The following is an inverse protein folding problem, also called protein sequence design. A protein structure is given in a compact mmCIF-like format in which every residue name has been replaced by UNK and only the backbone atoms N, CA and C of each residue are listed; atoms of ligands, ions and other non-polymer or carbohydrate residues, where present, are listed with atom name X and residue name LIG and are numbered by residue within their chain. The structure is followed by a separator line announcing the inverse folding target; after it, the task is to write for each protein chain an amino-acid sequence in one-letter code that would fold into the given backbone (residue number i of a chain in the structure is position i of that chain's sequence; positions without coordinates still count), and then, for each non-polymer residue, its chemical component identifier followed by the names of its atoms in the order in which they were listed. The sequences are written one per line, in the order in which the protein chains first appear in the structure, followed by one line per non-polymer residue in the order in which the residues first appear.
data_IF_285529156209
#
_entry.id   IF_285529156209
#
_cell.length_a   1.000
_cell.length_b   1.000
_cell.length_c   1.000
_cell.angle_alpha   90.00
_cell.angle_beta   90.00
_cell.angle_gamma   90.00
#
_symmetry.space_group_name_H-M   'P 1'
#
loop_
_entity.id
_entity.type
_entity.pdbx_description
1 polymer ?
#
# COMPACT_ATOMS: atom_id res chain seq x y z
N UNK A 1 9.64 5.04 -26.79
CA UNK A 1 9.17 4.32 -25.33
C UNK A 1 8.76 3.63 -26.10
N UNK A 2 8.82 2.45 -25.15
CA UNK A 2 8.27 1.00 -25.16
C UNK A 2 6.74 0.70 -24.96
N UNK A 3 5.68 0.99 -25.90
CA UNK A 3 4.21 0.71 -25.59
C UNK A 3 4.05 -1.10 -24.92
N UNK A 4 4.18 -0.84 -23.46
CA UNK A 4 4.36 -2.29 -22.91
C UNK A 4 2.79 -2.77 -23.09
N UNK A 5 2.41 -3.92 -23.70
CA UNK A 5 0.97 -4.32 -23.89
C UNK A 5 0.66 -4.91 -22.62
N UNK A 6 -0.59 -4.66 -22.12
CA UNK A 6 -0.94 -5.30 -20.77
C UNK A 6 -1.68 -6.31 -20.88
N UNK A 7 -1.28 -7.98 -20.99
CA UNK A 7 -2.12 -8.78 -20.85
C UNK A 7 -3.45 -8.45 -19.80
N UNK A 8 -5.02 -8.17 -20.42
CA UNK A 8 -6.18 -8.19 -20.02
C UNK A 8 -7.19 -9.27 -20.32
N UNK A 9 -6.33 -10.38 -20.76
CA UNK A 9 -7.26 -11.62 -20.70
C UNK A 9 -8.16 -12.37 -19.66
N UNK A 10 -8.04 -12.23 -18.54
CA UNK A 10 -8.25 -12.29 -17.22
C UNK A 10 -8.96 -11.48 -16.23
N UNK A 11 -9.42 -10.35 -17.19
CA UNK A 11 -9.94 -9.23 -16.70
C UNK A 11 -11.29 -9.36 -17.49
N UNK A 12 -12.27 -8.29 -16.05
CA UNK A 12 -13.77 -8.23 -16.91
C UNK A 12 -13.67 -6.84 -16.56
N UNK A 13 -14.75 -6.16 -17.66
CA UNK A 13 -15.17 -4.88 -17.29
C UNK A 13 -16.13 -4.87 -16.02
N UNK A 14 -16.20 -3.64 -15.47
CA UNK A 14 -17.25 -3.06 -14.46
C UNK A 14 -17.13 -1.04 -14.41
N UNK A 15 -17.36 -0.67 -13.26
CA UNK A 15 -17.66 0.99 -12.93
C UNK A 15 -17.45 0.65 -11.62
N UNK A 16 -16.26 1.51 -11.06
CA UNK A 16 -15.91 2.18 -9.67
C UNK A 16 -15.40 3.47 -10.12
N UNK A 17 -15.67 4.10 -8.78
CA UNK A 17 -15.10 5.53 -8.79
C UNK A 17 -13.52 5.72 -8.13
N UNK A 18 -12.99 5.96 -8.84
CA UNK A 18 -11.55 6.01 -9.12
C UNK A 18 -10.96 7.61 -9.11
N UNK A 19 -10.45 8.11 -8.38
CA UNK A 19 -10.04 9.71 -8.09
C UNK A 19 -10.83 10.69 -8.26
N UNK A 20 -12.09 10.13 -7.37
CA UNK A 20 -13.64 10.91 -7.41
C UNK A 20 -14.11 10.70 -8.51
N UNK A 21 -14.09 9.81 -9.62
CA UNK A 21 -14.70 9.94 -10.77
C UNK A 21 -15.57 8.85 -10.93
N UNK A 22 -16.71 8.31 -11.44
CA UNK A 22 -17.22 7.55 -11.87
C UNK A 22 -16.35 7.05 -13.87
N UNK A 23 -15.46 6.33 -13.23
CA UNK A 23 -15.09 4.84 -14.43
C UNK A 23 -15.46 3.83 -15.28
N UNK A 24 -14.75 3.41 -16.13
CA UNK A 24 -14.45 2.40 -16.14
C UNK A 24 -13.25 1.58 -15.79
N UNK A 25 -13.39 0.11 -15.19
CA UNK A 25 -12.42 -0.30 -14.58
C UNK A 25 -12.24 -1.75 -15.36
N UNK A 26 -11.24 -2.53 -15.08
CA UNK A 26 -11.11 -3.82 -14.92
C UNK A 26 -10.78 -4.38 -13.75
N UNK A 27 -11.58 -5.25 -13.61
CA UNK A 27 -11.51 -6.89 -12.14
C UNK A 27 -10.79 -7.47 -12.68
N UNK A 28 -10.61 -8.44 -11.85
CA UNK A 28 -9.84 -10.17 -12.30
C UNK A 28 -11.44 -10.82 -12.10
N UNK A 29 -11.06 -11.44 -13.41
CA UNK A 29 -12.36 -12.68 -13.40
C UNK A 29 -12.87 -13.48 -12.83
N UNK A 30 -11.76 -14.06 -11.78
CA UNK A 30 -11.41 -14.84 -11.21
C UNK A 30 -11.03 -14.27 -9.61
N UNK A 31 -11.94 -14.71 -8.68
CA UNK A 31 -10.77 -14.01 -7.24
C UNK A 31 -11.35 -15.49 -5.92
N UNK A 32 -10.41 -16.42 -6.20
CA UNK A 32 -11.14 -17.54 -5.66
C UNK A 32 -10.89 -17.20 -4.14
N UNK A 33 -10.18 -16.53 -3.62
CA UNK A 33 -9.68 -16.22 -2.36
C UNK A 33 -10.57 -15.51 -1.50
N UNK A 34 -11.13 -14.56 -2.94
CA UNK A 34 -12.40 -13.58 -2.46
C UNK A 34 -13.85 -14.39 -2.25
N UNK A 35 -14.05 -15.01 -2.63
CA UNK A 35 -15.14 -15.99 -2.94
C UNK A 35 -15.37 -16.74 -1.71
N UNK A 36 -14.49 -17.23 -1.22
CA UNK A 36 -14.12 -17.85 0.26
C UNK A 36 -14.43 -16.71 1.35
N UNK A 37 -14.27 -15.42 1.35
CA UNK A 37 -14.32 -14.56 2.68
C UNK A 37 -15.87 -14.16 1.94
N UNK A 38 -16.48 -14.29 1.08
CA UNK A 38 -17.99 -13.86 0.76
C UNK A 38 -18.53 -14.76 1.41
N UNK A 39 -18.97 -16.18 0.93
CA UNK A 39 -19.39 -17.00 1.26
C UNK A 39 -19.50 -17.25 2.84
N UNK A 40 -18.53 -17.15 3.61
CA UNK A 40 -18.65 -16.74 5.20
C UNK A 40 -18.83 -15.51 5.28
N UNK A 41 -18.83 -14.33 4.73
CA UNK A 41 -19.39 -12.49 4.91
C UNK A 41 -21.17 -12.93 5.04
N UNK A 42 -21.60 -13.47 3.57
CA UNK A 42 -22.82 -13.25 3.71
C UNK A 42 -23.77 -14.51 3.81
N UNK A 43 -23.54 -15.58 4.36
CA UNK A 43 -24.61 -16.77 4.35
C UNK A 43 -23.70 -17.37 5.58
N UNK A 44 -23.53 -16.78 7.11
CA UNK A 44 -23.80 -17.43 8.18
C UNK A 44 -24.78 -18.85 8.23
N UNK A 45 -25.69 -18.40 7.83
CA UNK A 45 -26.98 -19.73 7.90
C UNK A 45 -26.78 -21.05 6.81
N UNK A 46 -25.57 -21.05 6.01
CA UNK A 46 -25.56 -22.28 5.97
C UNK A 46 -24.14 -23.19 6.01
N UNK A 47 -24.48 -22.62 7.42
CA UNK A 47 -23.81 -24.51 8.31
C UNK A 47 -22.61 -24.72 7.73
N UNK A 48 -20.95 -23.95 7.40
CA UNK A 48 -20.02 -24.74 6.65
C UNK A 48 -18.77 -23.83 7.24
N UNK A 49 -18.94 -23.78 8.59
CA UNK A 49 -17.78 -23.63 9.66
C UNK A 49 -16.71 -22.78 9.54
N UNK A 50 -16.26 -22.07 8.56
CA UNK A 50 -15.38 -20.80 8.37
C UNK A 50 -15.45 -19.49 9.42
N UNK A 51 -15.08 -19.48 10.62
CA UNK A 51 -15.05 -18.27 11.04
C UNK A 51 -13.63 -17.14 10.39
N UNK A 52 -13.73 -17.40 8.92
CA UNK A 52 -12.78 -16.21 8.62
C UNK A 52 -12.77 -15.17 8.73
N UNK A 53 -14.14 -14.48 8.54
CA UNK A 53 -14.67 -12.98 8.87
C UNK A 53 -14.32 -12.45 10.66
N UNK A 54 -14.85 -13.66 11.40
CA UNK A 54 -14.81 -13.40 12.50
C UNK A 54 -12.92 -13.52 12.78
N UNK A 55 -12.34 -14.25 12.28
CA UNK A 55 -10.85 -13.87 12.26
C UNK A 55 -10.21 -13.06 12.49
N UNK A 56 -10.72 -12.31 10.73
CA UNK A 56 -10.31 -11.02 10.60
C UNK A 56 -10.64 -9.72 11.21
N UNK A 57 -12.21 -9.66 11.57
CA UNK A 57 -12.83 -9.21 12.83
C UNK A 57 -12.16 -9.13 13.98
N UNK A 58 -11.56 -10.16 14.66
CA UNK A 58 -11.22 -10.27 16.02
C UNK A 58 -10.02 -9.17 15.78
N UNK A 59 -9.57 -8.59 14.84
CA UNK A 59 -8.02 -8.20 14.67
C UNK A 59 -8.30 -6.60 14.25
N UNK A 60 -9.53 -5.78 14.36
CA UNK A 60 -9.94 -4.40 13.94
C UNK A 60 -10.41 -3.91 15.34
N UNK A 61 -9.44 -3.28 15.61
CA UNK A 61 -9.92 -2.11 17.12
C UNK A 61 -10.01 -1.02 16.06
N UNK A 62 -11.76 -0.69 16.93
CA UNK A 62 -12.17 0.47 16.51
C UNK A 62 -11.94 2.22 17.42
N UNK A 63 -11.49 2.46 17.19
CA UNK A 63 -10.72 3.62 18.31
C UNK A 63 -12.07 4.76 18.47
N UNK A 64 -13.32 4.44 18.44
CA UNK A 64 -14.16 5.34 18.60
C UNK A 64 -14.60 6.69 19.46
N UNK A 65 -14.07 6.82 20.43
CA UNK A 65 -14.01 7.94 21.51
C UNK A 65 -12.67 8.66 21.43
N UNK A 66 -12.20 9.41 20.74
CA UNK A 66 -11.18 10.53 20.96
C UNK A 66 -10.70 11.75 20.30
N UNK A 67 -10.49 12.36 20.73
CA UNK A 67 -10.12 14.24 20.29
C UNK A 67 -9.63 14.73 19.19
N UNK A 68 -8.64 13.51 18.48
CA UNK A 68 -7.66 13.82 17.12
C UNK A 68 -8.29 13.02 15.66
N UNK A 69 -7.69 13.66 14.78
CA UNK A 69 -7.95 12.86 13.39
C UNK A 69 -7.51 11.42 13.46
N UNK A 70 -6.76 11.01 14.09
CA UNK A 70 -6.49 9.65 14.35
C UNK A 70 -7.52 8.59 14.90
N UNK A 71 -8.33 9.05 15.48
CA UNK A 71 -9.26 8.44 16.44
C UNK A 71 -10.96 7.93 15.27
N UNK A 72 -10.94 8.04 13.80
CA UNK A 72 -11.81 7.82 13.18
C UNK A 72 -11.56 6.43 12.82
N UNK A 73 -9.86 5.72 13.02
CA UNK A 73 -9.75 4.54 12.47
C UNK A 73 -9.88 3.62 12.91
N UNK A 74 -10.08 2.56 12.02
CA UNK A 74 -10.04 1.15 12.70
C UNK A 74 -8.55 0.63 12.10
N UNK A 75 -8.15 0.17 13.36
CA UNK A 75 -6.82 -0.37 13.47
C UNK A 75 -6.41 -1.47 13.40
N UNK A 76 -5.84 -1.86 12.24
CA UNK A 76 -5.61 -3.55 12.06
C UNK A 76 -4.58 -4.06 13.14
N UNK A 77 -4.62 -4.97 14.39
CA UNK A 77 -4.03 -5.18 15.48
C UNK A 77 -3.04 -6.53 15.03
N UNK A 78 -3.16 -7.04 13.55
CA UNK A 78 -2.11 -8.07 13.59
C UNK A 78 -0.93 -7.34 12.66
N UNK A 79 0.19 -8.33 12.40
CA UNK A 79 1.42 -8.27 12.33
C UNK A 79 1.25 -7.26 10.87
N UNK A 80 2.26 -6.11 10.97
CA UNK A 80 1.92 -5.68 9.67
C UNK A 80 3.26 -6.05 8.19
N UNK A 81 3.45 -6.06 7.32
CA UNK A 81 4.26 -6.00 6.40
C UNK A 81 5.60 -5.02 6.94
N UNK A 82 6.72 -5.22 6.09
CA UNK A 82 8.25 -4.22 6.54
C UNK A 82 7.87 -2.74 6.46
N UNK A 83 6.71 -2.46 5.75
CA UNK A 83 6.01 -1.01 4.82
C UNK A 83 5.12 -0.60 5.65
N UNK A 84 4.28 -1.56 6.63
CA UNK A 84 3.25 -1.03 7.85
C UNK A 84 2.09 -1.30 7.46
N UNK A 85 1.87 -1.79 6.12
CA UNK A 85 0.59 -2.14 6.05
C UNK A 85 -0.01 -3.61 6.76
N UNK A 86 -1.49 -3.88 7.05
CA UNK A 86 -1.80 -4.93 7.54
C UNK A 86 -2.23 -6.21 6.51
N UNK A 87 -1.57 -7.08 6.95
CA UNK A 87 -1.82 -8.33 6.23
C UNK A 87 -2.51 -9.44 7.17
N UNK A 88 -3.73 -9.42 6.19
CA UNK A 88 -3.74 -11.09 6.92
C UNK A 88 -3.81 -12.63 6.09
N UNK A 89 -3.88 -13.52 6.77
CA UNK A 89 -3.52 -14.57 6.07
C UNK A 89 -5.05 -15.66 5.91
N UNK A 90 -4.78 -16.04 4.88
CA UNK A 90 -6.10 -16.25 3.96
C UNK A 90 -5.79 -17.83 3.47
N UNK A 91 -6.18 -18.91 4.25
CA UNK A 91 -5.14 -19.94 4.26
C UNK A 91 -4.25 -20.42 3.23
N UNK A 92 -3.19 -19.61 3.74
CA UNK A 92 -1.79 -19.60 3.17
C UNK A 92 -1.74 -18.02 2.40
N UNK A 93 -2.86 -17.72 1.46
CA UNK A 93 -2.46 -16.26 0.91
C UNK A 93 -2.52 -15.10 1.77
N UNK A 94 -1.44 -14.46 1.68
CA UNK A 94 -1.40 -13.25 1.98
C UNK A 94 -1.64 -11.84 1.38
N UNK A 95 -2.72 -11.51 2.25
CA UNK A 95 -3.74 -10.24 1.59
C UNK A 95 -3.54 -9.01 2.76
N UNK A 96 -3.89 -8.02 2.20
CA UNK A 96 -3.92 -6.84 2.63
C UNK A 96 -5.00 -6.29 3.36
N UNK A 97 -4.97 -6.29 4.74
CA UNK A 97 -6.23 -6.12 5.32
C UNK A 97 -7.30 -5.13 4.57
N UNK A 98 -6.60 -4.26 4.34
CA UNK A 98 -7.86 -3.14 3.84
C UNK A 98 -8.10 -3.39 2.58
N UNK A 99 -7.71 -3.89 1.91
CA UNK A 99 -8.22 -5.01 0.69
C UNK A 99 -9.56 -5.39 0.88
N UNK A 100 -9.49 -6.72 2.06
CA UNK A 100 -10.68 -7.49 2.41
C UNK A 100 -11.37 -6.41 2.70
N UNK A 101 -11.81 -5.78 3.76
CA UNK A 101 -12.76 -4.63 3.77
C UNK A 101 -13.49 -3.94 2.60
N UNK A 102 -12.35 -3.83 2.11
CA UNK A 102 -12.73 -2.87 0.63
C UNK A 102 -13.80 -3.86 0.02
N UNK A 103 -13.24 -4.88 -0.44
CA UNK A 103 -13.55 -5.77 -1.29
C UNK A 103 -15.25 -6.29 -1.12
N UNK A 104 -15.33 -7.03 0.24
CA UNK A 104 -16.29 -7.02 0.76
C UNK A 104 -17.39 -6.29 0.96
N UNK A 105 -16.82 -4.65 0.65
CA UNK A 105 -17.75 -3.65 1.06
C UNK A 105 -18.78 -3.02 -0.33
N UNK A 106 -17.54 -3.11 -1.37
CA UNK A 106 -17.91 -2.93 -2.86
C UNK A 106 -18.00 -3.86 -3.61
N UNK A 107 -17.77 -5.62 -3.49
CA UNK A 107 -18.14 -6.38 -4.51
C UNK A 107 -17.15 -6.20 -5.81
N UNK A 108 -15.37 -5.19 -5.41
CA UNK A 108 -14.58 -5.01 -6.47
C UNK A 108 -13.36 -4.85 -5.66
N UNK A 109 -12.20 -5.16 -6.45
CA UNK A 109 -11.12 -4.91 -6.55
C UNK A 109 -10.76 -4.75 -7.87
N UNK A 110 -10.59 -3.49 -8.37
CA UNK A 110 -10.27 -2.88 -9.52
C UNK A 110 -8.46 -2.83 -9.78
N UNK A 111 -7.95 -3.67 -10.78
CA UNK A 111 -6.78 -3.76 -11.25
C UNK A 111 -6.39 -2.78 -11.74
N UNK A 112 -6.85 -2.19 -12.86
CA UNK A 112 -6.90 -1.37 -14.15
C UNK A 112 -7.95 -0.38 -13.85
N UNK A 113 -8.24 1.03 -14.15
CA UNK A 113 -9.00 2.24 -14.53
C UNK A 113 -8.64 2.92 -16.08
N UNK A 114 -9.93 2.85 -17.15
CA UNK A 114 -9.44 3.74 -18.04
C UNK A 114 -9.14 5.07 -18.07
N UNK A 115 -8.15 5.49 -18.05
CA UNK A 115 -8.22 7.32 -17.17
C UNK A 115 -7.44 8.12 -18.45
N UNK A 116 -7.88 9.01 -19.43
CA UNK A 116 -7.02 9.81 -20.40
C UNK A 116 -6.53 8.79 -21.29
N UNK A 117 -7.44 7.90 -21.99
CA UNK A 117 -7.43 7.27 -23.22
C UNK A 117 -6.62 6.58 -22.68
N UNK A 118 -6.07 6.10 -21.35
CA UNK A 118 -5.10 4.40 -21.02
C UNK A 118 -5.10 3.81 -19.66
N UNK A 119 -4.90 2.57 -20.11
CA UNK A 119 -4.92 2.03 -18.98
C UNK A 119 -4.38 2.18 -18.03
N UNK A 120 -4.74 2.67 -16.66
CA UNK A 120 -3.59 2.98 -15.17
C UNK A 120 -3.94 1.88 -13.97
N UNK A 121 -3.01 1.46 -13.63
CA UNK A 121 -2.57 0.66 -12.10
C UNK A 121 -3.49 1.37 -11.33
N UNK A 122 -4.60 1.11 -10.75
CA UNK A 122 -5.08 1.73 -9.46
C UNK A 122 -5.00 0.76 -7.91
N UNK A 123 -4.71 1.22 -6.37
CA UNK A 123 -4.53 1.03 -5.33
C UNK A 123 -6.03 1.44 -4.58
N UNK A 124 -6.19 0.81 -4.21
CA UNK A 124 -6.95 1.34 -2.57
C UNK A 124 -5.72 1.75 -1.81
N UNK A 125 -5.95 3.37 -1.63
CA UNK A 125 -5.10 4.35 -1.12
C UNK A 125 -6.14 4.21 0.76
N UNK A 126 -5.02 4.71 1.10
CA UNK A 126 -5.47 5.67 3.16
C UNK A 126 -5.65 7.45 2.82
N UNK A 127 -6.92 7.23 2.74
CA UNK A 127 -7.01 9.26 2.66
C UNK A 127 -6.80 9.61 4.11
N UNK A 128 -6.70 8.62 4.94
CA UNK A 128 -6.32 9.16 6.35
C UNK A 128 -4.97 9.54 6.52
N UNK A 129 -3.92 8.81 5.35
CA UNK A 129 -2.56 9.24 5.33
C UNK A 129 -2.77 10.78 4.90
N UNK A 130 -3.35 10.77 3.55
CA UNK A 130 -3.27 12.38 2.69
C UNK A 130 -3.59 13.62 3.35
N UNK A 131 -5.02 13.24 4.19
CA UNK A 131 -5.61 14.24 5.12
C UNK A 131 -4.97 14.67 6.54
N UNK A 132 -3.87 13.51 6.74
CA UNK A 132 -2.91 13.94 8.22
C UNK A 132 -1.98 14.51 7.97
N UNK A 133 -1.66 16.04 7.95
CA UNK A 133 -0.18 16.72 7.62
C UNK A 133 0.88 16.38 8.77
N UNK A 134 0.39 15.82 9.96
CA UNK A 134 1.67 15.60 11.21
C UNK A 134 1.90 14.12 10.50
N UNK A 135 1.38 13.56 9.72
CA UNK A 135 1.95 12.25 9.27
C UNK A 135 3.06 11.85 8.65
N UNK A 136 4.23 11.06 9.34
CA UNK A 136 5.57 10.97 8.92
C UNK A 136 5.96 10.23 7.52
N UNK A 137 5.17 10.18 6.93
CA UNK A 137 5.34 8.95 5.61
C UNK A 137 5.27 7.41 6.33
N UNK A 138 5.74 6.67 5.09
CA UNK A 138 6.34 5.68 5.19
C UNK A 138 5.84 4.81 6.04
N UNK A 139 6.36 4.43 6.99
CA UNK A 139 5.43 3.08 8.46
C UNK A 139 4.71 4.40 9.45
N UNK A 140 3.80 4.29 8.85
CA UNK A 140 2.69 5.07 9.85
C UNK A 140 1.40 4.32 10.36
N UNK A 141 0.84 5.04 11.34
CA UNK A 141 -0.21 4.21 11.97
C UNK A 141 -1.60 4.38 10.66
N UNK A 142 -1.50 4.88 9.43
CA UNK A 142 -2.86 5.46 8.98
C UNK A 142 -2.86 4.62 7.65
N UNK A 143 -1.54 3.52 7.79
CA UNK A 143 -1.34 2.39 7.06
C UNK A 143 -1.94 0.70 7.52
N UNK A 144 -2.18 0.93 8.80
CA UNK A 144 -3.38 -0.15 9.65
C UNK A 144 -4.56 -0.06 9.80
N UNK A 145 -4.71 1.48 9.19
CA UNK A 145 -6.15 1.47 8.99
C UNK A 145 -7.14 0.55 8.13
N UNK A 146 -8.54 -0.35 8.33
CA UNK A 146 -9.23 -1.01 7.20
C UNK A 146 -10.37 0.03 6.99
N UNK A 147 -10.83 1.00 7.73
CA UNK A 147 -12.09 1.47 7.81
C UNK A 147 -12.35 1.95 6.12
N UNK A 148 -13.63 1.74 5.57
CA UNK A 148 -13.51 1.86 4.41
C UNK A 148 -13.61 3.47 3.51
N UNK A 149 -14.34 4.08 4.70
CA UNK A 149 -14.43 5.67 4.43
C UNK A 149 -13.15 6.31 4.75
N UNK A 150 -12.37 5.44 4.63
CA UNK A 150 -10.72 6.23 4.88
C UNK A 150 -10.06 5.49 3.55
N UNK A 151 -11.02 4.91 3.05
CA UNK A 151 -9.97 4.31 1.42
C UNK A 151 -10.51 4.73 0.31
N UNK A 152 -10.08 5.19 -0.48
CA UNK A 152 -10.14 4.96 -1.94
C UNK A 152 -9.37 4.50 -3.33
N UNK A 153 -10.15 3.86 -4.31
CA UNK A 153 -9.42 3.69 -5.04
C UNK A 153 -9.10 4.91 -6.05
N UNK A 154 -7.22 4.89 -5.90
CA UNK A 154 -6.20 5.73 -6.69
C UNK A 154 -5.83 5.04 -7.76
N UNK A 155 -5.30 6.02 -8.81
CA UNK A 155 -4.41 5.74 -9.63
C UNK A 155 -3.48 5.81 -9.28
N UNK A 156 -2.02 5.46 -9.65
CA UNK A 156 -1.12 5.12 -9.08
C UNK A 156 -0.44 6.41 -9.17
N UNK A 157 -0.99 7.69 -10.19
CA UNK A 157 -0.17 9.20 -10.14
C UNK A 157 -0.89 9.67 -9.31
N UNK A 158 -2.40 9.62 -9.15
CA UNK A 158 -3.08 10.12 -8.21
C UNK A 158 -2.32 10.20 -6.58
N UNK A 159 -2.07 8.70 -6.56
CA UNK A 159 -2.02 7.89 -4.92
C UNK A 159 -0.53 8.97 -4.89
N UNK A 160 0.67 8.47 -5.82
CA UNK A 160 1.92 9.42 -5.48
C UNK A 160 2.29 10.56 -5.38
N UNK A 161 1.16 11.54 -5.67
CA UNK A 161 1.08 12.62 -6.06
C UNK A 161 0.55 13.21 -4.29
N UNK A 162 -0.29 12.43 -3.98
CA UNK A 162 -1.15 12.63 -2.42
C UNK A 162 -0.05 11.82 -1.39
N UNK A 163 0.22 11.00 -1.77
CA UNK A 163 1.17 10.35 -0.43
C UNK A 163 2.39 11.48 -0.41
N UNK A 164 3.07 11.03 1.33
CA UNK A 164 4.41 11.91 1.61
C UNK A 164 5.50 11.66 1.36
N UNK A 165 5.70 10.71 0.68
CA UNK A 165 6.92 9.63 0.34
C UNK A 165 8.13 10.94 -0.32
N UNK A 166 7.48 11.94 -1.24
CA UNK A 166 8.69 12.85 -2.12
C UNK A 166 8.88 13.85 -1.11
N UNK A 167 8.31 14.29 -0.47
CA UNK A 167 8.30 14.98 1.09
C UNK A 167 9.95 14.65 2.10
N UNK A 168 9.19 13.07 2.12
CA UNK A 168 10.13 13.15 3.40
C UNK A 168 11.25 13.00 2.35
N UNK A 169 11.31 12.34 1.59
CA UNK A 169 12.56 12.02 0.38
C UNK A 169 13.80 13.62 0.19
N UNK A 170 12.69 14.58 0.11
CA UNK A 170 13.12 15.92 0.36
C UNK A 170 13.42 16.77 1.34
N UNK A 171 12.76 16.16 2.62
CA UNK A 171 13.56 16.72 4.06
C UNK A 171 14.55 16.09 4.30
N UNK A 172 15.31 14.82 4.02
CA UNK A 172 16.14 14.57 4.25
C UNK A 172 17.57 15.01 3.86
N UNK A 173 18.60 15.87 5.03
CA UNK A 173 19.66 16.52 4.15
C UNK A 173 20.65 15.52 4.34
N UNK A 174 21.11 14.34 5.11
CA UNK A 174 21.97 12.84 4.98
C UNK A 174 21.53 11.51 4.93
N UNK A 175 22.56 11.20 4.40
CA UNK A 175 21.93 9.86 4.13
C UNK A 175 22.55 9.01 5.42
N UNK A 176 22.33 7.71 5.92
CA UNK A 176 22.36 7.05 6.64
C UNK A 176 23.42 6.47 6.95
N UNK A 177 24.53 6.85 6.40
CA UNK A 177 26.17 7.10 6.43
C UNK A 177 26.76 8.17 6.83
N UNK A 178 26.10 9.35 7.21
CA UNK A 178 25.80 10.98 7.93
C UNK A 178 26.52 11.60 6.86
N UNK A 179 26.50 11.27 5.78
CA UNK A 179 26.95 12.36 4.64
C UNK A 179 25.70 13.12 4.20
N UNK A 180 26.31 14.63 4.41
CA UNK A 180 24.93 15.95 4.00
C UNK A 180 25.27 15.91 2.53
N UNK A 181 23.86 15.83 2.17
CA UNK A 181 23.78 15.90 0.86
C UNK A 181 23.69 16.83 0.02
N UNK A 182 24.07 17.90 0.44
CA UNK A 182 24.48 19.29 0.19
C UNK A 182 25.81 19.18 -0.30
N UNK A 183 26.54 18.58 0.37
CA UNK A 183 28.28 18.48 -0.07
C UNK A 183 28.40 17.07 -1.12
N UNK A 184 28.09 15.82 -0.45
CA UNK A 184 27.97 14.82 -1.33
C UNK A 184 26.91 14.44 -2.27
N UNK A 185 25.92 15.65 -2.73
CA UNK A 185 24.70 15.25 -3.59
C UNK A 185 24.23 14.06 -3.28
N UNK A 186 23.11 13.49 -4.16
CA UNK A 186 22.31 12.39 -3.70
C UNK A 186 21.50 12.10 -4.92
N UNK A 187 22.55 12.20 -6.16
CA UNK A 187 21.86 11.44 -7.61
C UNK A 187 22.71 10.23 -8.21
N UNK A 188 22.63 9.46 -8.71
CA UNK A 188 23.37 8.39 -9.38
C UNK A 188 22.60 7.99 -10.47
N UNK A 189 22.97 7.63 -11.42
CA UNK A 189 22.78 6.98 -13.15
C UNK A 189 23.57 5.96 -12.83
N UNK A 190 22.95 4.79 -13.38
CA UNK A 190 23.59 3.41 -13.63
C UNK A 190 23.92 3.48 -15.20
N UNK A 191 24.81 2.45 -15.25
CA UNK A 191 25.23 2.10 -16.97
C UNK A 191 24.15 2.11 -17.87
N UNK A 192 23.03 1.26 -17.43
CA UNK A 192 21.55 1.68 -17.74
C UNK A 192 20.94 2.74 -18.28
N UNK A 193 21.37 4.17 -17.60
CA UNK A 193 20.85 5.50 -18.17
C UNK A 193 19.72 5.42 -17.04
N UNK A 194 19.30 4.29 -15.74
CA UNK A 194 18.20 4.60 -15.17
C UNK A 194 18.93 5.65 -13.54
N UNK A 195 18.16 6.90 -13.29
CA UNK A 195 18.50 7.98 -12.48
C UNK A 195 17.95 7.63 -11.08
N UNK A 196 18.90 7.21 -10.31
CA UNK A 196 18.08 7.07 -8.72
C UNK A 196 18.16 8.01 -7.40
N UNK A 197 17.91 7.99 -6.62
CA UNK A 197 18.42 8.98 -5.42
C UNK A 197 19.47 8.19 -4.87
N UNK A 198 20.66 8.46 -4.53
CA UNK A 198 21.86 7.52 -4.08
C UNK A 198 22.51 8.65 -3.89
N UNK A 199 23.14 8.54 -2.12
CA UNK A 199 24.18 9.15 -1.87
C UNK A 199 25.33 8.58 -2.75
N UNK A 200 26.87 10.25 -3.24
CA UNK A 200 27.31 9.93 -4.07
C UNK A 200 28.52 9.48 -3.27
N UNK A 201 29.08 10.09 -2.35
CA UNK A 201 29.91 9.33 -1.13
C UNK A 201 29.84 7.95 -0.85
N UNK A 202 28.68 7.55 -0.50
CA UNK A 202 28.68 6.29 -0.23
C UNK A 202 28.86 5.53 -1.66
N UNK A 203 28.56 5.33 -2.85
CA UNK A 203 28.79 5.07 -3.92
C UNK A 203 30.41 4.99 -4.22
N UNK A 204 31.08 6.07 -3.84
CA UNK A 204 32.57 6.20 -4.53
C UNK A 204 33.42 5.03 -2.93
N UNK A 205 32.46 4.73 -2.08
CA UNK A 205 33.87 4.13 -0.78
C UNK A 205 33.44 4.28 0.62
N UNK A 206 33.07 5.64 0.35
CA UNK A 206 33.56 6.33 1.97
C UNK A 206 31.74 5.94 2.74
N UNK A 207 31.48 4.41 3.01
CA UNK A 207 30.44 3.92 3.61
C UNK A 207 30.70 4.16 5.18
N UNK A 208 30.49 4.73 5.58
CA UNK A 208 30.48 4.06 7.49
C UNK A 208 30.72 2.65 8.18
N UNK A 209 31.88 2.31 8.50
CA UNK A 209 31.54 1.06 8.87
C UNK A 209 30.64 0.89 9.60
N UNK A 210 29.79 -0.43 9.55
CA UNK A 210 28.28 -0.54 10.09
C UNK A 210 27.13 0.15 9.74
N UNK A 211 26.21 -0.18 9.01
CA UNK A 211 24.80 -0.20 9.30
C UNK A 211 24.20 -0.77 9.81
N UNK A 212 23.63 -0.89 11.10
CA UNK A 212 22.97 -2.05 11.99
C UNK A 212 21.42 -1.36 11.05
N UNK A 213 20.99 -2.10 9.95
CA UNK A 213 20.05 -2.19 9.21
C UNK A 213 20.00 -2.69 8.00
N UNK A 214 18.93 -3.86 8.32
CA UNK A 214 18.51 -4.74 7.66
C UNK A 214 18.65 -5.18 5.85
N UNK A 215 19.29 -5.85 5.69
CA UNK A 215 19.65 -6.72 4.32
C UNK A 215 20.01 -7.80 4.93
N UNK A 216 19.57 -8.76 5.46
CA UNK A 216 19.62 -10.00 5.36
C UNK A 216 20.95 -10.91 5.55
N UNK A 217 21.37 -10.99 6.79
CA UNK A 217 22.42 -12.00 7.40
C UNK A 217 24.00 -11.38 7.12
N UNK A 218 24.34 -11.00 8.68
CA UNK A 218 25.88 -10.79 8.91
C UNK A 218 26.51 -12.19 9.74
N UNK A 219 27.31 -12.54 9.32
CA UNK A 219 28.16 -13.49 9.88
C UNK A 219 29.44 -12.52 10.51
N UNK A 220 29.98 -12.93 11.79
CA UNK A 220 31.17 -12.31 12.60
C UNK A 220 32.12 -12.54 12.65
N UNK A 221 33.05 -11.68 12.10
CA UNK A 221 34.49 -11.98 12.49
C UNK A 221 35.28 -10.79 13.14
#
# INVERSE_FOLDING_TARGET
MATQTLDISGLTPSRAVVDGALRQVLIPAEQPWYDKLLVDAMAPELGGGSKIFDRFNAKIHQGLNSSTIDKNCWTWMGQPTSNGYGIFNLDGHKVRAHHILWTVTFDLVPVLAHVDDRCQRVHVGHQCHDADPTCPGGRCRHRLCVRVEHLALQTHAANDRAGHSGEHHRRKTHCPSDHAYAVSGYSYTDPQGTTRRYCRACKAGERAPEFVGIRKQLVVA
#
